data_IF_633051127918
#
_entry.id   IF_633051127918
#
_cell.length_a   1.000
_cell.length_b   1.000
_cell.length_c   1.000
_cell.angle_alpha   90.00
_cell.angle_beta   90.00
_cell.angle_gamma   90.00
#
_symmetry.space_group_name_H-M   'P 1'
#
loop_
_entity.id
_entity.type
_entity.pdbx_description
1 polymer ?
#
# COMPACT_ATOMS: atom_id res chain seq x y z
N UNK A 1 -1.97 14.12 -5.79
CA UNK A 1 -2.59 15.19 -5.52
C UNK A 1 -4.44 13.93 -5.53
N UNK A 2 -4.79 14.74 -4.56
CA UNK A 2 -6.29 14.14 -3.79
C UNK A 2 -7.57 14.66 -4.68
N UNK A 3 -7.31 16.15 -5.75
CA UNK A 3 -8.41 16.14 -5.91
C UNK A 3 -8.52 15.45 -7.23
N UNK A 4 -7.05 14.79 -7.94
CA UNK A 4 -7.47 14.38 -9.47
C UNK A 4 -7.03 12.94 -9.10
N UNK A 5 -7.25 12.00 -8.18
CA UNK A 5 -7.11 10.60 -7.67
C UNK A 5 -5.33 10.82 -8.20
N UNK A 6 -4.59 11.40 -8.58
CA UNK A 6 -3.35 11.12 -9.32
C UNK A 6 -2.14 10.77 -8.20
N UNK A 7 -1.31 10.73 -8.64
CA UNK A 7 0.10 10.20 -7.87
C UNK A 7 1.47 11.57 -8.41
N UNK A 8 1.50 12.80 -7.84
CA UNK A 8 2.82 13.30 -7.76
C UNK A 8 3.80 12.89 -7.83
N UNK A 9 4.83 12.84 -9.15
CA UNK A 9 5.91 12.22 -9.35
C UNK A 9 5.76 10.67 -9.55
N UNK A 10 4.26 10.22 -9.74
CA UNK A 10 4.65 8.71 -10.25
C UNK A 10 4.35 7.50 -9.39
N UNK A 11 5.02 7.44 -8.12
CA UNK A 11 4.95 6.51 -7.09
C UNK A 11 4.49 6.84 -5.67
N UNK A 12 3.28 6.40 -5.61
CA UNK A 12 2.47 6.51 -3.90
C UNK A 12 1.68 5.11 -3.86
N UNK A 13 1.87 4.00 -4.91
CA UNK A 13 1.15 3.38 -4.41
C UNK A 13 1.26 2.30 -3.49
N UNK A 14 2.49 2.57 -2.32
CA UNK A 14 2.27 1.98 -1.11
C UNK A 14 1.44 2.84 -0.29
N UNK A 15 1.65 3.69 -0.47
CA UNK A 15 1.59 5.07 0.86
C UNK A 15 -0.44 4.54 0.36
N UNK A 16 -0.73 4.90 -0.82
CA UNK A 16 -2.30 4.33 -1.19
C UNK A 16 -2.99 3.37 -0.31
N UNK A 17 -2.16 2.02 -0.62
CA UNK A 17 -2.51 0.81 -0.02
C UNK A 17 -2.76 1.05 1.68
N UNK A 18 -1.60 1.67 2.36
CA UNK A 18 -1.90 1.78 3.47
C UNK A 18 -2.83 2.50 4.34
N UNK A 19 -3.12 3.66 3.26
CA UNK A 19 -4.37 4.93 4.45
C UNK A 19 -5.78 4.56 3.36
N UNK A 20 -5.95 3.00 2.67
CA UNK A 20 -7.22 2.76 1.88
C UNK A 20 -8.30 3.01 2.79
N UNK A 21 -9.22 3.33 2.60
CA UNK A 21 -10.36 3.33 3.58
C UNK A 21 -11.66 2.21 4.02
N UNK A 22 -11.39 0.89 2.85
CA UNK A 22 -11.99 0.78 3.16
C UNK A 22 -11.09 -0.81 3.96
N UNK A 23 -9.91 -0.75 3.99
CA UNK A 23 -8.99 -1.46 4.81
C UNK A 23 -8.93 -1.52 5.90
N UNK A 24 -9.61 -2.64 6.63
CA UNK A 24 -9.54 -2.24 8.51
C UNK A 24 -8.56 -3.75 8.55
N UNK A 25 -8.08 -4.41 8.42
CA UNK A 25 -7.36 -5.60 8.80
C UNK A 25 -5.56 -6.07 7.92
N UNK A 26 -4.75 -5.73 8.16
CA UNK A 26 -3.73 -6.27 7.58
C UNK A 26 -2.75 -6.78 8.39
N UNK A 27 -2.28 -7.70 7.81
CA UNK A 27 -1.24 -8.74 8.34
C UNK A 27 0.46 -9.09 7.83
N UNK A 28 1.18 -8.11 8.31
CA UNK A 28 2.67 -8.39 8.04
C UNK A 28 3.39 -9.17 8.42
N UNK A 29 4.57 -9.98 7.31
CA UNK A 29 5.70 -10.86 7.54
C UNK A 29 6.84 -10.20 7.17
N UNK A 30 8.04 -10.69 7.99
CA UNK A 30 9.67 -10.24 7.70
C UNK A 30 10.60 -11.13 7.75
N UNK A 31 11.25 -11.25 6.47
CA UNK A 31 12.67 -12.51 6.01
C UNK A 31 13.92 -11.61 6.20
N UNK A 32 14.94 -12.20 6.98
CA UNK A 32 16.60 -11.93 6.25
C UNK A 32 16.45 -12.44 5.16
N UNK A 33 17.00 -11.75 4.12
CA UNK A 33 18.01 -12.12 3.10
C UNK A 33 19.30 -12.38 3.71
N UNK A 34 20.55 -13.18 2.59
CA UNK A 34 21.26 -13.91 2.63
C UNK A 34 22.72 -13.04 3.08
N UNK A 35 22.28 -11.63 2.73
CA UNK A 35 22.80 -10.17 2.73
C UNK A 35 22.50 -9.19 3.84
N UNK A 36 21.89 -9.91 4.83
CA UNK A 36 21.58 -8.90 6.02
C UNK A 36 20.14 -8.22 5.44
N UNK A 37 19.49 -8.02 4.65
CA UNK A 37 18.62 -6.88 4.40
C UNK A 37 17.19 -7.47 4.34
N UNK A 38 16.41 -6.65 5.16
CA UNK A 38 14.94 -7.09 5.70
C UNK A 38 13.87 -7.14 4.26
N UNK A 39 12.95 -8.26 3.96
CA UNK A 39 12.30 -7.95 3.06
C UNK A 39 10.96 -8.22 3.89
N UNK A 40 10.18 -7.26 3.94
CA UNK A 40 8.56 -7.09 4.57
C UNK A 40 7.61 -6.97 3.35
N UNK A 41 6.54 -7.96 3.56
CA UNK A 41 5.59 -8.26 2.91
C UNK A 41 4.19 -7.92 3.86
N UNK A 42 3.30 -7.11 3.62
CA UNK A 42 2.38 -7.14 3.83
C UNK A 42 0.70 -7.32 3.22
N UNK A 43 -0.52 -8.28 3.43
CA UNK A 43 -1.20 -8.35 2.95
C UNK A 43 -2.16 -7.55 3.54
N UNK A 44 -3.61 -7.04 2.59
CA UNK A 44 -4.54 -6.17 3.45
C UNK A 44 -5.94 -7.39 2.72
N UNK A 45 -6.62 -7.57 4.03
CA UNK A 45 -7.70 -8.46 3.87
C UNK A 45 -9.11 -7.71 2.91
N UNK A 46 -9.50 -6.45 2.85
CA UNK A 46 -10.37 -5.75 1.81
C UNK A 46 -8.68 -4.94 0.53
N UNK A 47 -8.73 -5.33 -0.51
CA UNK A 47 -8.15 -4.72 -1.52
C UNK A 47 -8.17 -3.51 -1.23
N UNK A 48 -7.22 -2.64 -1.80
CA UNK A 48 -6.32 -1.13 -1.78
C UNK A 48 -6.72 -1.03 -3.35
N UNK A 49 -6.18 0.36 -3.75
CA UNK A 49 -5.69 0.61 -4.96
C UNK A 49 -6.87 0.59 -6.25
N UNK A 50 -7.83 0.43 -6.02
CA UNK A 50 -8.90 0.01 -7.18
C UNK A 50 -8.62 1.34 -7.96
N UNK A 51 -8.54 1.05 -9.44
CA UNK A 51 -8.56 2.42 -10.30
C UNK A 51 -9.90 2.88 -10.27
N UNK A 52 -10.00 3.51 -10.26
CA UNK A 52 -11.11 4.83 -10.25
C UNK A 52 -11.62 5.10 -9.03
N UNK A 53 -11.22 4.78 -8.16
CA UNK A 53 -11.35 4.35 -6.37
C UNK A 53 -10.78 5.54 -5.77
N UNK A 54 -10.82 6.23 -4.35
CA UNK A 54 -9.95 7.20 -3.99
C UNK A 54 -9.40 6.32 -2.67
N UNK A 55 -8.54 6.20 -2.23
CA UNK A 55 -7.65 6.38 -1.06
C UNK A 55 -8.70 6.56 0.77
N UNK A 56 -9.09 7.94 0.40
CA UNK A 56 -9.77 8.51 1.35
C UNK A 56 -10.65 9.61 0.95
#
# INVERSE_FOLDING_TARGET
>A
DHRYNSCHGGECGHYTQVVWKNTAEVGCGMAYCNDDAQIWVCQYKEAGNLRGQKPY
#
